data_IF_759761453255
#
_entry.id   IF_759761453255
#
_cell.length_a   1.000
_cell.length_b   1.000
_cell.length_c   1.000
_cell.angle_alpha   90.00
_cell.angle_beta   90.00
_cell.angle_gamma   90.00
#
_symmetry.space_group_name_H-M   'P 1'
#
loop_
_entity.id
_entity.type
_entity.pdbx_description
1 polymer ?
#
# COMPACT_ATOMS: atom_id res chain seq x y z
N UNK A 1 -16.37 0.89 -0.74
CA UNK A 1 -15.16 1.48 -1.69
C UNK A 1 -15.07 0.58 -2.96
N UNK A 2 -14.70 -1.04 -3.18
CA UNK A 2 -14.53 -1.52 -4.03
C UNK A 2 -15.60 -1.69 -5.41
N UNK A 3 -16.69 -1.54 -4.90
CA UNK A 3 -18.15 -1.52 -5.84
C UNK A 3 -18.07 -0.09 -6.49
N UNK A 4 -17.67 0.69 -5.31
CA UNK A 4 -17.37 2.43 -6.24
C UNK A 4 -16.00 2.28 -7.65
N UNK A 5 -15.20 2.02 -6.86
CA UNK A 5 -13.80 2.02 -8.00
C UNK A 5 -14.43 0.98 -9.15
N UNK A 6 -14.69 -0.10 -8.79
CA UNK A 6 -14.89 -0.87 -9.99
C UNK A 6 -16.02 -0.78 -11.06
N UNK A 7 -16.78 -0.29 -10.13
CA UNK A 7 -18.93 0.06 -11.30
C UNK A 7 -18.64 1.65 -11.78
N UNK A 8 -18.52 2.95 -10.47
CA UNK A 8 -18.04 3.99 -11.62
C UNK A 8 -17.37 4.68 -12.24
N UNK A 9 -17.69 5.75 -13.14
CA UNK A 9 -17.01 6.69 -14.18
C UNK A 9 -15.75 7.15 -13.95
N UNK A 10 -15.93 7.83 -12.16
CA UNK A 10 -14.49 8.04 -11.38
C UNK A 10 -13.84 7.19 -11.03
N UNK A 11 -14.28 5.73 -11.02
CA UNK A 11 -13.44 4.91 -10.23
C UNK A 11 -12.82 4.03 -11.49
N UNK A 12 -13.27 3.93 -12.69
CA UNK A 12 -12.92 3.61 -13.80
C UNK A 12 -11.42 4.01 -14.45
N UNK A 13 -11.90 5.70 -13.81
CA UNK A 13 -10.72 6.69 -14.20
C UNK A 13 -9.49 7.04 -13.64
N UNK A 14 -9.97 6.72 -12.22
CA UNK A 14 -8.94 6.34 -11.20
C UNK A 14 -8.07 4.97 -11.40
N UNK A 15 -8.76 4.19 -12.05
CA UNK A 15 -7.54 3.02 -12.22
C UNK A 15 -6.62 3.14 -13.66
N UNK A 16 -7.19 4.04 -14.82
CA UNK A 16 -6.80 3.76 -15.55
C UNK A 16 -5.68 5.07 -15.15
N UNK A 17 -5.47 6.05 -14.55
CA UNK A 17 -4.39 7.20 -14.23
C UNK A 17 -3.76 6.33 -13.99
N UNK A 18 -3.82 5.48 -12.69
CA UNK A 18 -3.03 4.75 -11.60
C UNK A 18 -2.20 3.62 -12.27
N UNK A 19 -2.63 2.92 -13.63
CA UNK A 19 -1.57 1.80 -14.68
C UNK A 19 -0.85 2.67 -15.81
N UNK A 20 -1.91 3.96 -16.35
CA UNK A 20 -0.37 4.61 -17.15
C UNK A 20 -1.38 6.06 -17.26
N UNK A 21 -0.71 7.23 -16.48
CA UNK A 21 -1.38 8.25 -16.72
C UNK A 21 -1.76 8.95 -18.26
N UNK A 22 -0.14 8.91 -18.84
CA UNK A 22 -0.61 9.81 -20.54
C UNK A 22 -1.25 8.87 -21.25
N UNK A 23 -1.66 7.77 -21.37
CA UNK A 23 -2.49 7.24 -22.09
C UNK A 23 -4.00 7.90 -21.47
N UNK A 24 -4.09 7.54 -20.03
CA UNK A 24 -5.20 8.15 -19.15
C UNK A 24 -6.16 9.66 -19.79
N UNK A 25 -4.97 10.79 -20.35
CA UNK A 25 -4.52 11.83 -20.69
C UNK A 25 -5.52 12.13 -22.27
N UNK A 26 -4.42 10.59 -22.92
CA UNK A 26 -5.32 11.07 -24.38
C UNK A 26 -6.68 10.40 -24.76
N UNK A 27 -7.26 9.43 -23.24
CA UNK A 27 -8.70 9.60 -23.37
C UNK A 27 -9.46 10.52 -23.20
N UNK A 28 -8.81 11.71 -22.56
CA UNK A 28 -9.53 12.76 -22.20
C UNK A 28 -9.87 12.96 -20.72
N UNK A 29 -9.21 12.10 -20.27
CA UNK A 29 -9.60 11.51 -18.63
C UNK A 29 -8.61 13.24 -17.81
N UNK A 30 -8.99 13.89 -17.19
CA UNK A 30 -8.34 14.95 -16.53
C UNK A 30 -7.89 14.21 -15.00
N UNK A 31 -6.68 14.25 -15.17
CA UNK A 31 -5.79 13.54 -14.50
C UNK A 31 -5.92 14.03 -12.49
N UNK A 32 -5.41 15.47 -12.83
CA UNK A 32 -5.73 16.34 -11.67
C UNK A 32 -6.84 16.14 -10.76
N UNK A 33 -8.26 15.96 -11.25
CA UNK A 33 -9.58 15.95 -11.10
C UNK A 33 -9.33 14.31 -10.45
N UNK A 34 -8.84 13.22 -11.11
CA UNK A 34 -8.95 12.25 -10.54
C UNK A 34 -8.00 11.89 -9.61
N UNK A 35 -6.79 12.49 -9.04
CA UNK A 35 -6.23 13.04 -8.05
C UNK A 35 -6.86 12.84 -6.80
N UNK A 36 -7.65 14.16 -7.19
CA UNK A 36 -7.76 15.02 -6.06
C UNK A 36 -8.62 13.95 -5.51
N UNK A 37 -9.98 13.85 -6.42
CA UNK A 37 -11.04 12.45 -6.11
C UNK A 37 -10.28 11.29 -5.42
N UNK A 38 -9.77 10.65 -5.41
CA UNK A 38 -8.94 9.72 -4.75
C UNK A 38 -8.35 10.42 -3.66
N UNK A 39 -7.93 11.11 -3.46
CA UNK A 39 -6.89 11.57 -2.17
C UNK A 39 -8.38 12.24 -1.10
N UNK A 40 -9.38 13.06 -1.70
CA UNK A 40 -10.81 13.18 -1.06
C UNK A 40 -11.10 11.99 -0.35
N UNK A 41 -11.52 11.06 -0.91
CA UNK A 41 -12.06 9.76 -0.99
C UNK A 41 -11.27 8.79 0.29
N UNK A 42 -9.91 8.75 0.45
CA UNK A 42 -8.59 8.31 1.59
C UNK A 42 -9.02 9.10 2.80
N UNK A 43 -8.90 10.85 3.06
CA UNK A 43 -8.77 11.36 3.99
C UNK A 43 -10.36 11.62 4.44
N UNK A 44 -11.64 11.19 3.70
CA UNK A 44 -12.59 10.88 4.14
C UNK A 44 -12.86 9.19 5.01
N UNK A 45 -11.84 8.95 4.43
CA UNK A 45 -12.08 7.06 5.08
C UNK A 45 -11.59 7.38 6.52
N UNK A 46 -9.89 8.06 6.18
CA UNK A 46 -9.45 8.34 6.89
C UNK A 46 -9.98 9.02 9.00
N UNK A 47 -10.67 10.43 8.41
CA UNK A 47 -11.60 10.79 9.04
C UNK A 47 -12.20 9.52 10.12
N UNK A 48 -13.20 9.09 9.02
CA UNK A 48 -14.34 7.71 9.90
C UNK A 48 -13.71 7.18 11.05
N UNK A 49 -12.13 6.52 10.74
CA UNK A 49 -11.51 6.26 11.15
C UNK A 49 -10.59 6.89 12.58
N UNK A 50 -10.50 7.59 12.68
CA UNK A 50 -9.70 8.77 13.56
C UNK A 50 -11.20 9.09 14.61
N UNK A 51 -12.64 9.03 14.14
CA UNK A 51 -13.51 9.35 15.47
C UNK A 51 -13.79 7.86 15.81
N UNK A 52 -13.57 6.83 15.39
CA UNK A 52 -13.81 5.63 15.98
C UNK A 52 -12.60 5.12 16.86
N UNK A 53 -11.48 6.09 16.45
CA UNK A 53 -10.05 5.44 17.49
C UNK A 53 -9.96 6.33 18.78
N UNK A 54 -10.60 7.80 18.63
CA UNK A 54 -10.82 8.53 19.85
C UNK A 54 -11.95 8.14 20.35
N UNK A 55 -12.81 7.75 20.15
CA UNK A 55 -13.90 7.01 20.54
C UNK A 55 -13.87 5.68 22.09
N UNK A 56 -12.88 5.18 21.42
CA UNK A 56 -12.25 3.94 21.84
C UNK A 56 -11.32 4.59 23.20
N UNK A 57 -10.27 5.30 22.59
CA UNK A 57 -9.10 5.91 23.65
C UNK A 57 -9.30 7.14 24.40
N UNK A 58 -9.79 7.52 25.60
CA UNK A 58 -9.66 9.10 25.50
C UNK A 58 -8.68 9.72 25.78
N UNK A 59 -7.23 8.73 25.26
CA UNK A 59 -5.94 10.11 25.67
C UNK A 59 -5.65 10.47 23.93
N UNK A 60 -5.28 11.47 23.98
CA UNK A 60 -4.99 11.87 22.29
C UNK A 60 -3.31 12.47 22.63
N UNK A 61 -2.07 11.85 22.16
CA UNK A 61 -1.24 11.59 22.12
C UNK A 61 -0.98 12.89 20.75
N UNK A 62 0.04 13.72 20.82
CA UNK A 62 0.47 14.65 19.68
C UNK A 62 1.38 13.81 18.74
N UNK A 63 2.01 12.83 18.83
CA UNK A 63 2.43 12.04 17.70
C UNK A 63 2.01 10.90 17.43
N UNK A 64 0.40 10.46 17.90
CA UNK A 64 -0.76 9.31 17.37
C UNK A 64 -0.73 9.18 15.90
N UNK A 65 -0.75 10.08 15.54
CA UNK A 65 -1.09 10.16 13.79
C UNK A 65 0.26 9.40 13.33
N UNK A 66 1.31 9.96 13.94
CA UNK A 66 2.87 9.28 13.29
C UNK A 66 2.64 7.42 13.37
N UNK A 67 2.27 7.35 14.31
CA UNK A 67 2.00 5.71 14.98
C UNK A 67 0.97 4.78 13.93
N UNK A 68 -0.24 5.53 14.14
CA UNK A 68 -1.11 5.50 13.16
C UNK A 68 -0.95 5.03 11.49
N UNK A 69 -0.25 6.05 11.09
CA UNK A 69 0.39 5.98 10.23
C UNK A 69 1.48 4.91 9.86
N UNK A 70 2.19 4.52 10.32
CA UNK A 70 3.14 3.58 10.33
C UNK A 70 2.31 2.04 10.68
N UNK A 71 1.49 2.06 11.23
CA UNK A 71 0.50 0.72 10.62
C UNK A 71 -0.47 0.72 10.16
N UNK A 72 -0.98 1.46 9.63
CA UNK A 72 -1.62 1.74 8.09
C UNK A 72 -1.05 1.27 6.87
N UNK A 73 0.51 1.61 6.83
CA UNK A 73 1.40 1.43 6.03
C UNK A 73 2.21 -0.05 6.03
N UNK A 74 2.28 -0.59 6.96
CA UNK A 74 2.55 -1.55 7.37
C UNK A 74 1.00 -3.05 7.18
N UNK A 75 -0.12 -2.50 7.36
CA UNK A 75 -1.25 -2.90 6.57
C UNK A 75 -1.37 -2.88 5.28
N UNK A 76 -1.20 -1.81 4.62
CA UNK A 76 -1.38 -1.75 3.23
C UNK A 76 -0.11 -2.89 2.46
N UNK A 77 1.13 -3.47 3.07
CA UNK A 77 2.18 -3.93 2.17
C UNK A 77 2.00 -5.11 2.45
N UNK A 78 1.51 -5.92 4.12
CA UNK A 78 1.11 -7.15 4.42
C UNK A 78 -0.10 -7.41 3.86
N UNK A 79 -1.12 -6.48 3.44
CA UNK A 79 -2.89 -7.00 2.31
C UNK A 79 -2.00 -7.54 1.00
N UNK A 80 -0.61 -6.52 0.42
CA UNK A 80 -0.31 -6.36 -0.64
C UNK A 80 -1.01 -5.13 -1.75
N UNK A 81 0.23 -4.40 -2.07
CA UNK A 81 0.17 -2.54 -2.83
C UNK A 81 -1.20 -2.49 -3.89
N UNK A 82 -1.78 -2.15 -3.93
CA UNK A 82 -2.65 -1.67 -5.21
C UNK A 82 -4.06 -2.81 -4.81
N UNK A 83 -4.04 -3.21 -3.83
CA UNK A 83 -5.49 -4.53 -3.85
C UNK A 83 -6.11 -3.85 -2.85
N UNK A 84 -7.51 -3.14 -2.90
CA UNK A 84 -8.40 -2.76 -2.02
C UNK A 84 -8.66 -3.68 -0.63
N UNK A 85 -9.04 -5.05 -1.22
CA UNK A 85 -9.68 -6.01 -0.70
C UNK A 85 -8.01 -6.71 0.62
N UNK A 86 -7.07 -6.51 -0.47
CA UNK A 86 -5.85 -6.78 0.47
C UNK A 86 -5.36 -5.73 1.84
N UNK A 87 -5.63 -4.44 1.92
CA UNK A 87 -5.47 -3.74 2.37
C UNK A 87 -6.64 -3.63 3.50
N UNK A 88 -7.67 -4.07 3.25
CA UNK A 88 -8.38 -4.59 4.16
C UNK A 88 -8.47 -5.47 5.44
N UNK A 89 -7.90 -6.66 4.50
CA UNK A 89 -7.40 -7.88 5.60
C UNK A 89 -5.99 -7.73 5.97
N UNK A 90 -5.47 -6.70 5.63
CA UNK A 90 -4.42 -6.48 6.07
C UNK A 90 -4.08 -5.47 7.31
N UNK A 91 -5.35 -4.56 7.22
CA UNK A 91 -5.11 -3.95 8.77
C UNK A 91 -6.37 -4.96 9.39
N UNK A 92 -7.59 -5.98 9.29
CA UNK A 92 -7.64 -6.68 10.54
C UNK A 92 -6.31 -7.29 10.92
N UNK A 93 -5.11 -8.32 10.22
CA UNK A 93 -4.55 -9.04 10.61
C UNK A 93 -3.97 -7.99 11.94
N UNK A 94 -2.85 -7.20 11.22
CA UNK A 94 -2.72 -5.75 12.13
C UNK A 94 -3.27 -5.82 13.43
N UNK A 95 -4.61 -5.58 13.27
CA UNK A 95 -5.20 -5.53 14.38
C UNK A 95 -5.36 -6.69 15.31
N UNK A 96 -5.84 -7.60 15.29
CA UNK A 96 -5.58 -9.04 15.90
C UNK A 96 -4.43 -9.05 16.21
N UNK A 97 -2.93 -8.94 15.50
CA UNK A 97 -1.65 -9.24 15.78
C UNK A 97 -0.78 -8.15 17.12
N UNK A 98 -1.69 -6.93 16.95
CA UNK A 98 -1.79 -5.69 17.96
C UNK A 98 -2.42 -6.57 19.33
N UNK A 99 -3.13 -7.49 19.51
CA UNK A 99 -3.97 -7.97 20.54
C UNK A 99 -2.97 -8.46 21.10
N UNK A 100 -2.20 -9.61 20.52
CA UNK A 100 -1.98 -10.96 21.10
C UNK A 100 -1.10 -11.00 22.40
N UNK A 101 0.07 -9.99 22.09
CA UNK A 101 0.76 -10.31 23.40
C UNK A 101 -0.23 -9.70 24.72
N UNK A 102 -1.20 -8.90 24.75
CA UNK A 102 -1.60 -8.27 25.75
C UNK A 102 -3.21 -9.64 26.17
N UNK A 103 -3.17 -10.70 25.17
CA UNK A 103 -3.68 -12.25 25.81
C UNK A 103 -2.89 -12.98 26.30
N UNK A 104 -1.81 -12.86 25.93
CA UNK A 104 -0.63 -13.93 26.46
C UNK A 104 -0.58 -13.39 27.67
N UNK A 105 -0.77 -12.27 28.14
CA UNK A 105 0.03 -11.50 29.24
C UNK A 105 1.47 -11.15 29.20
N UNK A 106 1.77 -10.51 27.99
CA UNK A 106 3.22 -10.15 27.52
C UNK A 106 2.79 -8.64 27.88
N UNK A 107 4.04 -7.69 28.12
CA UNK A 107 3.68 -6.16 28.06
C UNK A 107 3.44 -5.78 26.69
N UNK A 108 2.89 -4.98 26.36
CA UNK A 108 2.47 -4.37 25.05
C UNK A 108 3.35 -3.90 24.71
N UNK A 109 4.15 -2.94 25.04
CA UNK A 109 5.90 -2.57 24.66
C UNK A 109 6.40 -4.11 23.42
N UNK A 110 5.65 -5.25 23.86
CA UNK A 110 6.17 -6.34 22.42
C UNK A 110 5.34 -6.01 21.57
N UNK A 111 4.37 -5.35 21.38
CA UNK A 111 3.17 -5.21 20.36
C UNK A 111 3.66 -4.82 19.07
N UNK A 112 4.94 -3.61 19.12
CA UNK A 112 5.43 -3.60 17.93
C UNK A 112 6.92 -4.72 17.04
N UNK A 113 6.99 -5.52 17.84
CA UNK A 113 7.91 -6.54 17.28
C UNK A 113 7.27 -7.58 16.61
N UNK A 114 5.86 -7.59 17.31
CA UNK A 114 5.23 -8.77 16.73
C UNK A 114 4.95 -8.14 15.09
N UNK A 115 4.38 -7.01 14.92
CA UNK A 115 4.13 -6.33 13.99
C UNK A 115 5.06 -6.47 12.50
N UNK A 116 5.91 -5.68 13.44
CA UNK A 116 7.52 -6.06 12.25
C UNK A 116 7.83 -7.31 11.96
N UNK A 117 7.71 -8.47 13.15
CA UNK A 117 7.79 -9.99 12.60
C UNK A 117 7.35 -9.98 11.74
N UNK A 118 6.01 -10.44 11.83
CA UNK A 118 5.01 -10.79 10.55
C UNK A 118 5.22 -10.12 9.34
N UNK A 119 5.24 -8.45 9.32
CA UNK A 119 5.56 -7.77 8.08
C UNK A 119 6.86 -8.38 7.46
N UNK A 120 8.30 -8.44 8.15
CA UNK A 120 9.29 -9.48 7.78
C UNK A 120 9.17 -10.55 7.07
N UNK A 121 8.06 -11.71 8.07
CA UNK A 121 7.73 -12.98 7.40
C UNK A 121 6.88 -12.77 6.00
N UNK A 122 5.64 -11.54 6.33
CA UNK A 122 4.76 -12.15 5.00
C UNK A 122 5.81 -11.92 3.40
N UNK A 123 6.67 -10.51 3.92
CA UNK A 123 7.68 -9.83 2.96
C UNK A 123 8.23 -11.12 2.32
N UNK A 124 9.36 -11.87 3.13
CA UNK A 124 9.90 -13.10 2.92
C UNK A 124 9.34 -14.18 1.69
N UNK A 125 8.13 -14.73 2.53
CA UNK A 125 7.48 -15.40 1.54
C UNK A 125 6.71 -15.00 0.45
N UNK A 126 5.66 -13.65 0.51
CA UNK A 126 5.20 -12.95 -0.57
C UNK A 126 5.61 -11.83 -0.50
N UNK A 127 6.38 -11.39 -1.18
CA UNK A 127 6.83 -9.85 -1.29
C UNK A 127 5.92 -9.01 -2.12
N UNK A 128 4.62 -9.62 -2.82
CA UNK A 128 3.68 -8.36 -3.06
C UNK A 128 2.64 -8.72 -1.97
N UNK A 129 2.92 -9.23 -1.14
CA UNK A 129 2.00 -8.89 0.00
C UNK A 129 0.88 -10.15 -0.47
N UNK A 130 -0.36 -10.10 0.55
CA UNK A 130 -1.09 -11.40 0.19
C UNK A 130 -1.91 -11.56 -0.40
N UNK A 131 -2.54 -10.12 -1.20
CA UNK A 131 -3.53 -10.29 -2.53
C UNK A 131 -3.01 -9.30 -3.35
N UNK A 132 -1.36 -9.06 -3.66
CA UNK A 132 -0.49 -8.27 -4.44
C UNK A 132 -0.78 -8.79 -5.72
N UNK A 133 -0.86 -8.04 -6.41
CA UNK A 133 -0.55 -8.42 -8.24
C UNK A 133 0.77 -8.45 -8.33
N UNK A 134 1.35 -10.04 -9.02
CA UNK A 134 2.32 -9.79 -9.43
C UNK A 134 3.19 -9.06 -10.63
N UNK A 135 3.76 -7.97 -9.97
CA UNK A 135 4.37 -7.05 -11.08
C UNK A 135 5.71 -7.95 -11.69
N UNK A 136 6.30 -8.87 -12.11
CA UNK A 136 7.41 -9.38 -12.27
C UNK A 136 8.15 -8.91 -13.78
N UNK A 137 7.33 -8.31 -14.59
CA UNK A 137 7.57 -8.21 -16.12
C UNK A 137 8.60 -7.35 -16.37
N UNK A 138 7.79 -5.61 -16.02
CA UNK A 138 9.10 -4.73 -16.26
C UNK A 138 10.14 -4.25 -15.78
N UNK A 139 10.26 -4.92 -14.62
CA UNK A 139 11.54 -4.78 -13.73
C UNK A 139 12.84 -5.93 -14.30
N UNK A 140 12.31 -7.24 -14.67
CA UNK A 140 13.48 -7.95 -16.13
C UNK A 140 13.46 -7.45 -16.95
N UNK A 141 12.68 -6.55 -17.78
CA UNK A 141 13.15 -6.02 -19.09
C UNK A 141 13.76 -4.61 -19.01
N UNK A 142 13.53 -4.20 -17.67
CA UNK A 142 15.14 -3.11 -17.41
C UNK A 142 16.28 -3.54 -17.08
N UNK A 143 16.45 -4.44 -16.28
CA UNK A 143 17.77 -5.21 -16.02
C UNK A 143 18.23 -5.97 -17.84
N UNK A 144 17.30 -6.52 -18.18
CA UNK A 144 18.46 -7.04 -19.31
C UNK A 144 18.51 -5.92 -20.21
N UNK A 145 17.58 -4.70 -20.31
CA UNK A 145 18.40 -3.77 -21.31
C UNK A 145 19.54 -2.96 -20.86
N UNK A 146 19.46 -2.94 -19.59
CA UNK A 146 20.47 -2.22 -19.01
C UNK A 146 21.85 -2.82 -19.07
N UNK A 147 21.88 -4.50 -18.77
CA UNK A 147 22.49 -5.51 -19.11
C UNK A 147 23.50 -5.27 -20.62
N UNK A 148 22.55 -5.33 -21.57
CA UNK A 148 22.62 -5.54 -22.63
C UNK A 148 23.32 -3.93 -23.28
N UNK A 149 22.95 -2.80 -22.54
CA UNK A 149 23.49 -1.22 -22.82
C UNK A 149 24.92 -1.18 -22.57
N UNK A 150 25.35 -2.03 -21.20
CA UNK A 150 26.86 -1.97 -20.67
C UNK A 150 27.98 -2.86 -21.65
N UNK A 151 27.11 -4.21 -21.83
CA UNK A 151 28.02 -5.25 -22.73
C UNK A 151 28.30 -4.26 -24.09
N UNK A 152 27.24 -3.14 -24.56
CA UNK A 152 27.79 -3.23 -26.22
C UNK A 152 28.49 -1.83 -25.50
N UNK A 153 28.59 -0.51 -24.63
CA UNK A 153 29.68 -0.15 -24.26
C UNK A 153 30.70 -0.93 -23.94
N UNK A 154 31.05 -1.51 -23.18
CA UNK A 154 32.16 -2.03 -23.07
C UNK A 154 32.89 -2.46 -24.38
N UNK A 155 32.22 -2.94 -25.73
CA UNK A 155 32.65 -3.43 -26.87
C UNK A 155 32.79 -2.57 -28.01
N UNK A 156 32.28 -0.97 -27.34
CA UNK A 156 32.22 0.15 -28.37
C UNK A 156 33.44 0.57 -28.00
N UNK A 157 34.57 0.42 -26.30
CA UNK A 157 35.54 1.15 -26.03
C UNK A 157 37.15 0.43 -26.45
N UNK A 158 36.89 -0.63 -27.35
CA UNK A 158 37.91 -1.78 -27.54
C UNK A 158 37.96 -1.54 -28.95
N UNK A 159 38.21 -0.94 -29.98
CA UNK A 159 37.69 -0.51 -31.01
C UNK A 159 38.22 1.19 -30.94
#
# INVERSE_FOLDING_TARGET
LNIFIKKTKSGKAMRAVSENPDAAKLMGINIDKTIVLTFVIGTFLASIASVMYVAKYSNIEPFLGSNLGLYAFIAAVVGGIGSIAGACVGGFIIGLVKILPNIIGINSAFSEIFLFGILIIILLFKPAGLFGKNVREKVWLWIKILIQWFHFSLEGNLT
#
